data_IF_555061694525
#
_entry.id   IF_555061694525
#
_cell.length_a   1.000
_cell.length_b   1.000
_cell.length_c   1.000
_cell.angle_alpha   90.00
_cell.angle_beta   90.00
_cell.angle_gamma   90.00
#
_symmetry.space_group_name_H-M   'P 1'
#
loop_
_entity.id
_entity.type
_entity.pdbx_description
1 polymer ?
#
# COMPACT_ATOMS: atom_id res chain seq x y z
N UNK A 1 -68.42 12.47 -53.29
CA UNK A 1 -68.54 12.40 -52.30
C UNK A 1 -66.72 12.17 -52.19
N UNK A 2 -66.66 13.30 -51.97
CA UNK A 2 -64.91 13.42 -51.72
C UNK A 2 -63.99 13.31 -49.97
N UNK A 3 -63.13 12.29 -49.73
CA UNK A 3 -62.87 12.02 -48.76
C UNK A 3 -61.60 13.01 -48.18
N UNK A 4 -61.74 13.62 -47.18
CA UNK A 4 -61.23 14.73 -46.74
C UNK A 4 -60.21 13.73 -45.81
N UNK A 5 -58.89 14.10 -46.38
CA UNK A 5 -57.40 13.63 -45.53
C UNK A 5 -57.31 14.39 -44.34
N UNK A 6 -56.73 14.14 -43.44
CA UNK A 6 -56.18 15.08 -41.85
C UNK A 6 -54.51 15.29 -42.82
N UNK A 7 -54.45 16.72 -42.74
CA UNK A 7 -53.03 17.39 -42.52
C UNK A 7 -51.80 16.73 -41.82
N UNK A 8 -51.24 16.17 -42.00
CA UNK A 8 -50.00 15.76 -41.14
C UNK A 8 -49.35 16.55 -40.10
N UNK A 9 -49.38 16.89 -39.14
CA UNK A 9 -48.41 16.95 -37.91
C UNK A 9 -47.15 17.18 -38.67
N UNK A 10 -46.37 18.42 -38.99
CA UNK A 10 -45.34 17.88 -39.25
C UNK A 10 -44.66 18.60 -37.74
N UNK A 11 -44.03 17.99 -37.03
CA UNK A 11 -42.88 18.43 -35.44
C UNK A 11 -41.90 19.41 -36.29
N UNK A 12 -41.98 20.35 -35.92
CA UNK A 12 -40.60 21.43 -35.90
C UNK A 12 -40.22 20.93 -34.67
N UNK A 13 -38.98 20.11 -34.57
CA UNK A 13 -37.81 19.87 -33.91
C UNK A 13 -36.86 21.19 -33.01
N UNK A 14 -37.34 21.76 -32.02
CA UNK A 14 -36.43 23.26 -32.28
C UNK A 14 -35.10 22.79 -31.96
N UNK A 15 -34.32 23.45 -32.17
CA UNK A 15 -32.95 23.52 -32.28
C UNK A 15 -32.54 23.40 -30.58
N UNK A 16 -33.38 23.78 -29.40
CA UNK A 16 -32.98 23.50 -28.13
C UNK A 16 -33.23 21.95 -27.64
N UNK A 17 -34.17 21.01 -28.47
CA UNK A 17 -33.74 19.79 -27.89
C UNK A 17 -32.96 18.88 -28.44
N UNK A 18 -32.38 19.33 -29.46
CA UNK A 18 -30.65 19.32 -30.21
C UNK A 18 -29.62 18.91 -29.35
N UNK A 19 -29.66 20.74 -29.02
CA UNK A 19 -28.69 20.90 -28.00
C UNK A 19 -29.12 20.44 -26.72
N UNK A 20 -29.87 20.30 -26.36
CA UNK A 20 -29.93 19.48 -24.87
C UNK A 20 -29.32 18.03 -24.77
N UNK A 21 -29.55 17.64 -25.66
CA UNK A 21 -29.56 15.68 -26.36
C UNK A 21 -28.08 16.14 -26.34
N UNK A 22 -27.26 16.63 -27.01
CA UNK A 22 -25.71 16.52 -27.51
C UNK A 22 -24.93 17.19 -25.90
N UNK A 23 -25.77 17.99 -24.79
CA UNK A 23 -25.10 18.03 -23.83
C UNK A 23 -25.46 17.22 -22.46
N UNK A 24 -26.11 16.76 -22.37
CA UNK A 24 -26.52 15.39 -22.07
C UNK A 24 -25.70 13.86 -22.55
N UNK A 25 -25.70 13.98 -23.70
CA UNK A 25 -24.78 12.74 -24.27
C UNK A 25 -22.95 13.09 -23.22
N UNK A 26 -22.58 14.45 -23.77
CA UNK A 26 -21.55 15.39 -23.17
C UNK A 26 -21.11 14.98 -22.00
N UNK A 27 -22.21 14.71 -20.80
CA UNK A 27 -21.88 14.48 -19.43
C UNK A 27 -21.40 12.97 -19.17
N UNK A 28 -22.65 12.56 -20.29
CA UNK A 28 -22.26 10.71 -20.00
C UNK A 28 -21.14 9.76 -19.86
N UNK A 29 -20.42 10.86 -21.09
CA UNK A 29 -18.68 10.31 -21.56
C UNK A 29 -17.89 11.21 -20.49
N UNK A 30 -17.96 12.02 -19.67
CA UNK A 30 -16.86 11.93 -18.39
C UNK A 30 -17.28 10.83 -17.68
N UNK A 31 -17.21 9.74 -17.95
CA UNK A 31 -16.87 8.72 -16.80
C UNK A 31 -16.07 9.41 -15.97
N UNK A 32 -15.55 9.16 -14.60
CA UNK A 32 -14.45 9.47 -14.25
C UNK A 32 -13.65 8.35 -14.19
N UNK A 33 -11.96 8.36 -14.63
CA UNK A 33 -11.44 7.25 -14.53
C UNK A 33 -11.05 6.84 -13.40
N UNK A 34 -11.73 6.33 -12.49
CA UNK A 34 -11.96 5.47 -11.13
C UNK A 34 -10.36 5.06 -11.29
N UNK A 35 -9.61 5.44 -10.81
CA UNK A 35 -7.61 5.28 -10.73
C UNK A 35 -7.91 3.47 -9.49
N UNK A 36 -8.30 2.72 -10.49
CA UNK A 36 -8.05 1.45 -9.52
C UNK A 36 -6.79 1.25 -9.09
N UNK A 37 -6.99 1.17 -7.77
CA UNK A 37 -5.73 0.52 -7.07
C UNK A 37 -5.01 -1.18 -7.57
N UNK A 38 -3.76 -0.67 -7.99
CA UNK A 38 -3.38 -1.44 -8.81
C UNK A 38 -2.93 -2.63 -7.82
N UNK A 39 -3.59 -3.99 -7.75
CA UNK A 39 -3.09 -4.83 -6.66
C UNK A 39 -1.98 -5.69 -7.18
N UNK A 40 -0.90 -5.44 -7.32
CA UNK A 40 0.53 -6.43 -7.19
C UNK A 40 0.65 -7.76 -7.08
N UNK A 41 -0.44 -8.36 -5.36
CA UNK A 41 0.16 -9.38 -4.79
C UNK A 41 -1.11 -9.38 -4.14
N UNK A 42 -2.23 -10.44 -4.02
CA UNK A 42 -2.43 -10.86 -2.71
C UNK A 42 -1.99 -11.11 -1.60
N UNK A 43 -2.89 -11.09 -0.61
CA UNK A 43 -2.33 -11.18 1.28
C UNK A 43 -1.95 -12.38 0.81
N UNK A 44 -2.21 -13.58 0.60
CA UNK A 44 -2.20 -15.29 0.91
C UNK A 44 -0.56 -15.91 -0.19
N UNK A 45 -1.01 -15.07 -1.47
CA UNK A 45 0.07 -14.87 -1.76
C UNK A 45 1.35 -14.36 -1.44
N UNK A 46 1.42 -13.12 -0.30
CA UNK A 46 2.77 -12.40 -0.05
C UNK A 46 2.88 -13.37 0.46
N UNK A 47 1.97 -13.68 1.77
CA UNK A 47 2.49 -14.77 2.60
C UNK A 47 3.08 -16.28 2.02
N UNK A 48 2.59 -16.66 1.20
CA UNK A 48 3.44 -17.97 0.63
C UNK A 48 4.38 -17.36 -0.12
N UNK A 49 5.11 -16.13 -0.47
CA UNK A 49 6.18 -15.68 -0.41
C UNK A 49 7.25 -15.49 0.32
N UNK A 50 6.31 -14.85 1.34
CA UNK A 50 7.61 -14.22 2.89
C UNK A 50 8.32 -15.52 3.36
N UNK A 51 7.37 -16.93 3.88
CA UNK A 51 7.11 -18.01 4.60
C UNK A 51 7.18 -19.25 3.66
N UNK A 52 6.89 -19.68 2.18
CA UNK A 52 7.19 -20.50 1.64
C UNK A 52 5.73 -21.05 1.97
N UNK A 53 5.09 -22.05 0.86
CA UNK A 53 4.16 -23.27 0.83
C UNK A 53 4.56 -24.07 2.10
N UNK A 54 3.13 -23.88 2.29
CA UNK A 54 2.88 -24.95 3.38
C UNK A 54 3.21 -24.68 4.87
N UNK A 55 3.38 -23.27 4.82
CA UNK A 55 3.63 -22.88 6.60
C UNK A 55 2.33 -22.29 6.99
N UNK A 56 2.55 -22.74 8.49
CA UNK A 56 0.75 -22.36 9.17
C UNK A 56 1.27 -20.80 9.51
N UNK A 57 -0.18 -19.58 9.46
CA UNK A 57 0.09 -18.57 9.41
C UNK A 57 -0.66 -18.15 10.84
N UNK A 58 0.06 -17.28 12.12
CA UNK A 58 -0.80 -16.93 13.11
C UNK A 58 -0.68 -15.46 12.84
N UNK A 59 -1.73 -14.78 13.29
CA UNK A 59 -2.04 -13.19 12.95
C UNK A 59 -2.20 -13.24 14.53
N UNK A 60 -1.71 -12.00 15.34
CA UNK A 60 -1.41 -11.41 16.47
C UNK A 60 -1.49 -10.08 15.86
N UNK A 61 -2.11 -9.21 17.36
CA UNK A 61 -1.99 -7.88 17.54
C UNK A 61 -2.03 -7.49 18.78
N UNK A 62 -0.99 -6.50 18.62
CA UNK A 62 -0.69 -5.93 20.24
C UNK A 62 -1.55 -4.53 20.33
N UNK A 63 -2.29 -4.40 21.62
CA UNK A 63 -2.46 -2.57 21.68
C UNK A 63 -1.21 -1.54 22.01
N UNK A 64 -0.66 -0.65 21.57
CA UNK A 64 0.43 0.18 21.91
C UNK A 64 0.49 1.42 22.89
N UNK A 65 1.01 1.44 23.97
CA UNK A 65 0.60 2.29 24.84
C UNK A 65 1.28 3.74 24.63
N UNK A 66 0.69 4.82 25.10
CA UNK A 66 1.23 6.29 24.65
C UNK A 66 2.98 6.17 24.84
N UNK A 67 3.17 5.26 25.98
CA UNK A 67 5.13 5.48 26.44
C UNK A 67 5.60 3.82 24.77
N UNK A 68 5.15 3.03 24.22
CA UNK A 68 5.69 2.51 23.75
C UNK A 68 5.64 3.06 22.57
N UNK A 69 4.52 3.87 21.99
CA UNK A 69 4.32 4.84 20.93
C UNK A 69 5.30 5.65 20.54
N UNK A 70 5.84 6.68 21.93
CA UNK A 70 6.87 7.71 21.67
C UNK A 70 8.50 6.75 22.06
N UNK A 71 8.45 5.61 22.44
CA UNK A 71 9.86 5.04 21.97
C UNK A 71 9.64 4.48 20.59
N UNK A 72 8.70 3.85 19.99
CA UNK A 72 8.99 3.24 18.49
C UNK A 72 8.96 4.75 17.57
N UNK A 73 8.63 5.51 17.91
CA UNK A 73 8.69 6.88 17.06
C UNK A 73 10.00 7.27 17.10
N UNK A 74 10.66 7.66 18.49
CA UNK A 74 11.71 8.40 18.85
C UNK A 74 13.21 7.16 17.92
N UNK A 75 12.96 6.20 18.42
CA UNK A 75 14.11 4.84 17.65
C UNK A 75 13.49 4.85 16.14
N UNK A 76 12.38 5.04 15.58
CA UNK A 76 12.04 4.48 14.32
C UNK A 76 12.42 6.24 13.62
N UNK A 77 12.57 7.51 14.05
CA UNK A 77 12.33 8.61 13.72
C UNK A 77 11.26 8.84 12.23
N UNK A 78 10.43 8.26 13.05
CA UNK A 78 8.98 8.47 12.24
C UNK A 78 7.68 8.43 12.90
N UNK A 79 7.04 8.73 12.21
CA UNK A 79 5.35 8.46 13.28
C UNK A 79 5.07 7.29 12.87
N UNK A 80 3.92 6.70 14.01
CA UNK A 80 3.42 5.78 13.65
C UNK A 80 1.70 5.74 12.97
N UNK A 81 1.75 5.09 12.14
CA UNK A 81 -0.04 5.37 11.92
C UNK A 81 -1.25 4.94 12.57
N UNK A 82 -0.99 3.78 13.29
CA UNK A 82 -2.01 3.32 14.44
C UNK A 82 -1.41 3.12 15.56
N UNK A 83 -2.67 2.62 16.57
CA UNK A 83 -2.35 2.60 18.07
C UNK A 83 -2.19 1.15 18.12
N UNK A 84 -2.65 0.37 17.27
CA UNK A 84 -2.76 -1.28 16.98
C UNK A 84 -0.78 -1.90 16.32
N UNK A 85 -0.43 -2.63 16.70
CA UNK A 85 0.61 -3.40 16.21
C UNK A 85 -0.34 -4.55 15.62
N UNK A 86 -0.48 -5.13 14.71
CA UNK A 86 -0.54 -6.15 13.74
C UNK A 86 0.53 -7.04 13.14
N UNK A 87 0.61 -8.31 13.20
CA UNK A 87 1.85 -9.54 12.61
C UNK A 87 1.33 -10.67 12.36
N UNK A 88 2.13 -10.98 11.79
CA UNK A 88 2.02 -12.83 11.58
C UNK A 88 2.78 -13.48 12.05
N UNK A 89 2.34 -14.73 12.58
CA UNK A 89 4.10 -15.63 12.45
C UNK A 89 4.10 -16.71 11.11
N UNK A 90 4.76 -16.56 10.51
CA UNK A 90 5.47 -18.01 10.14
C UNK A 90 6.14 -19.31 10.87
N UNK A 91 5.50 -20.45 10.95
CA UNK A 91 6.06 -21.81 11.00
C UNK A 91 6.04 -22.90 10.18
N UNK A 92 6.76 -23.99 10.16
CA UNK A 92 6.58 -25.05 9.54
C UNK A 92 7.18 -26.35 10.37
N UNK A 93 6.32 -27.28 10.29
CA UNK A 93 6.25 -28.10 11.17
C UNK A 93 6.75 -27.84 12.58
N UNK A 94 6.24 -26.89 13.33
CA UNK A 94 6.62 -26.13 14.66
C UNK A 94 7.79 -25.33 14.74
N UNK A 95 9.00 -25.49 13.53
CA UNK A 95 9.95 -24.29 13.30
C UNK A 95 9.02 -23.21 12.75
N UNK A 96 9.85 -22.25 13.61
CA UNK A 96 9.76 -20.23 13.56
C UNK A 96 10.06 -20.02 12.46
N UNK A 97 9.86 -19.45 11.09
CA UNK A 97 10.09 -18.67 9.89
C UNK A 97 10.65 -17.46 10.20
N UNK A 98 9.95 -16.96 11.16
CA UNK A 98 10.02 -15.56 11.20
C UNK A 98 8.41 -14.66 11.19
N UNK A 99 8.40 -13.38 11.11
CA UNK A 99 7.34 -12.57 11.77
C UNK A 99 6.88 -11.70 9.89
N UNK A 100 5.75 -11.50 9.72
CA UNK A 100 5.33 -10.59 8.66
C UNK A 100 4.74 -9.63 8.84
N UNK A 101 4.58 -8.26 8.32
CA UNK A 101 3.61 -7.08 8.96
C UNK A 101 3.34 -6.38 7.57
N UNK A 102 2.16 -6.03 7.42
CA UNK A 102 1.60 -5.52 5.89
C UNK A 102 1.09 -4.11 6.95
N UNK A 103 2.22 -3.04 6.17
CA UNK A 103 1.96 -1.93 6.65
C UNK A 103 1.42 -0.72 4.82
N UNK A 104 0.78 -0.23 5.47
CA UNK A 104 0.24 1.00 4.23
C UNK A 104 0.33 2.78 4.65
N UNK A 105 1.52 3.34 3.56
CA UNK A 105 1.68 4.23 3.69
C UNK A 105 1.33 5.29 2.45
N UNK A 106 0.49 6.38 3.12
CA UNK A 106 0.30 7.40 2.08
C UNK A 106 2.08 8.01 1.39
N UNK A 107 1.76 7.90 -0.40
CA UNK A 107 3.76 7.96 -0.35
C UNK A 107 3.44 9.78 -0.80
N UNK A 108 2.74 10.51 -2.06
CA UNK A 108 2.81 11.46 -2.86
C UNK A 108 1.07 11.80 -2.24
N UNK A 109 0.35 11.12 -2.99
CA UNK A 109 -1.56 11.78 -2.85
C UNK A 109 -2.24 10.02 -2.49
N UNK A 110 -1.47 8.93 -2.66
CA UNK A 110 -1.90 7.49 -3.09
C UNK A 110 -1.73 7.09 -1.90
N UNK A 111 -2.24 5.94 -1.27
CA UNK A 111 -1.63 4.59 -0.79
C UNK A 111 -1.02 3.57 -1.62
N UNK A 112 0.60 3.21 -0.96
CA UNK A 112 0.74 2.26 -1.22
C UNK A 112 0.83 0.99 0.02
N UNK A 113 0.87 -0.29 -0.18
CA UNK A 113 0.55 -1.31 0.41
C UNK A 113 2.02 -2.21 0.74
N UNK A 114 2.49 -2.37 1.88
CA UNK A 114 3.70 -3.28 1.21
C UNK A 114 3.72 -4.40 2.60
N UNK A 115 4.54 -5.46 2.44
CA UNK A 115 4.28 -6.16 3.42
C UNK A 115 6.66 -6.34 4.00
N UNK A 116 6.62 -6.23 5.40
CA UNK A 116 8.25 -6.57 5.85
C UNK A 116 8.13 -7.63 6.65
N UNK A 117 9.12 -8.31 5.83
CA UNK A 117 9.54 -9.93 6.62
C UNK A 117 10.55 -9.82 7.52
N UNK A 118 10.41 -10.19 8.84
CA UNK A 118 11.75 -10.24 9.22
C UNK A 118 12.01 -11.49 10.27
N UNK A 119 13.18 -11.53 10.50
CA UNK A 119 13.71 -12.96 10.86
C UNK A 119 13.78 -12.22 12.59
N UNK A 120 13.83 -14.42 13.51
CA UNK A 120 13.90 -14.19 14.65
C UNK A 120 14.52 -13.10 15.67
N UNK A 121 15.54 -13.02 14.93
CA UNK A 121 16.87 -11.89 15.17
C UNK A 121 16.25 -10.14 14.59
N UNK A 122 15.24 -9.74 14.06
CA UNK A 122 14.82 -8.52 13.81
C UNK A 122 15.51 -7.95 12.49
N UNK A 123 16.18 -8.89 11.88
CA UNK A 123 16.72 -8.52 10.27
C UNK A 123 15.99 -8.59 9.36
N UNK A 124 15.31 -7.55 8.97
CA UNK A 124 14.48 -7.74 7.50
C UNK A 124 15.15 -8.47 6.36
N UNK A 125 14.34 -9.51 5.89
CA UNK A 125 14.81 -10.75 4.72
C UNK A 125 13.92 -10.26 3.69
N UNK A 126 12.51 -9.72 4.14
CA UNK A 126 12.37 -9.62 2.37
C UNK A 126 11.70 -8.01 3.08
N UNK A 127 11.38 -7.11 1.61
CA UNK A 127 9.99 -5.73 1.38
C UNK A 127 9.51 -6.54 -0.03
N UNK A 128 8.30 -6.43 0.09
CA UNK A 128 7.31 -7.19 -0.97
C UNK A 128 6.17 -6.09 -0.93
N UNK A 129 6.27 -5.52 -2.08
CA UNK A 129 5.32 -4.30 -2.86
C UNK A 129 3.78 -5.08 -2.58
N UNK A 130 2.65 -4.90 -2.37
CA UNK A 130 1.30 -5.45 -2.19
C UNK A 130 0.47 -4.97 -3.26
N UNK A 131 0.37 -3.79 -2.98
CA UNK A 131 -0.35 -2.27 -3.94
C UNK A 131 0.54 -1.14 -4.07
N UNK A 132 0.48 -0.45 -5.05
CA UNK A 132 0.99 0.55 -5.58
C UNK A 132 0.06 1.59 -6.68
N UNK A 133 -0.23 2.70 -5.55
CA UNK A 133 -1.75 3.47 -6.65
C UNK A 133 -0.75 4.67 -6.51
N UNK A 134 0.50 5.18 -6.59
CA UNK A 134 0.84 6.23 -7.62
C UNK A 134 1.37 5.81 -8.91
N UNK A 135 1.34 6.48 -9.66
CA UNK A 135 1.75 6.41 -11.15
C UNK A 135 3.16 5.30 -11.34
N UNK A 136 3.25 4.51 -11.97
CA UNK A 136 4.04 3.68 -12.18
C UNK A 136 5.64 3.99 -12.51
N UNK A 137 5.90 5.01 -12.45
CA UNK A 137 7.38 5.66 -12.78
C UNK A 137 7.58 6.39 -11.43
N UNK A 138 7.01 6.26 -10.24
CA UNK A 138 7.65 6.38 -9.00
C UNK A 138 7.46 5.07 -8.38
N UNK A 139 7.08 3.75 -8.82
CA UNK A 139 7.07 2.82 -8.16
C UNK A 139 8.48 2.26 -8.28
N UNK A 140 8.90 1.90 -6.85
CA UNK A 140 10.45 1.36 -6.58
C UNK A 140 10.55 -0.28 -7.89
N UNK A 141 11.69 -0.88 -7.68
CA UNK A 141 11.99 -1.88 -8.63
C UNK A 141 12.19 -2.43 -7.67
N UNK A 142 11.92 -4.20 -7.75
CA UNK A 142 12.14 -5.12 -7.02
C UNK A 142 14.07 -5.16 -6.69
N UNK A 143 14.81 -4.84 -7.38
CA UNK A 143 16.19 -4.97 -7.13
C UNK A 143 16.33 -3.47 -6.17
N UNK A 144 15.94 -2.36 -6.36
CA UNK A 144 15.55 -1.15 -4.79
C UNK A 144 15.22 -1.45 -3.47
N UNK A 145 14.34 -2.37 -3.59
CA UNK A 145 13.25 -3.24 -2.37
C UNK A 145 14.80 -3.46 -1.58
N UNK A 146 15.52 -4.59 -2.34
CA UNK A 146 16.55 -4.86 -1.91
C UNK A 146 17.58 -4.34 -0.56
N UNK A 147 17.79 -2.72 -1.01
CA UNK A 147 18.24 -2.02 -0.35
C UNK A 147 17.73 -1.82 1.50
N UNK A 148 16.24 -2.43 1.75
CA UNK A 148 15.74 -2.06 2.70
C UNK A 148 16.03 -3.73 3.80
N UNK A 149 16.72 -4.48 2.88
CA UNK A 149 17.03 -6.14 3.36
C UNK A 149 18.09 -6.37 3.70
N UNK A 150 18.28 -7.32 5.08
CA UNK A 150 19.97 -7.28 5.53
C UNK A 150 20.19 -6.78 6.98
N UNK A 151 21.28 -7.14 7.54
CA UNK A 151 21.58 -6.72 8.75
C UNK A 151 21.94 -5.67 8.66
N UNK A 152 20.89 -4.40 8.72
CA UNK A 152 21.69 -3.19 8.49
C UNK A 152 21.25 -2.21 10.40
N UNK A 153 22.10 -1.31 10.27
CA UNK A 153 21.70 -0.17 11.88
C UNK A 153 20.79 0.95 11.12
N UNK A 154 19.68 0.84 12.10
CA UNK A 154 18.24 1.52 11.68
C UNK A 154 18.80 3.13 11.22
N UNK A 155 19.91 3.49 11.06
CA UNK A 155 20.22 5.09 10.36
C UNK A 155 20.39 4.75 9.14
N UNK A 156 20.93 3.53 8.70
CA UNK A 156 21.29 3.06 6.67
C UNK A 156 19.89 2.46 5.93
N UNK A 157 19.09 2.80 7.06
CA UNK A 157 17.43 2.33 6.30
C UNK A 157 16.80 4.16 6.06
N UNK A 158 17.30 5.49 6.26
CA UNK A 158 17.64 6.74 6.42
C UNK A 158 17.30 6.64 4.76
N UNK A 159 16.95 7.55 4.12
CA UNK A 159 16.92 7.77 2.51
C UNK A 159 18.36 9.25 2.71
N UNK A 160 19.43 9.00 1.78
CA UNK A 160 20.72 9.55 1.41
C UNK A 160 21.54 9.55 2.28
N UNK A 161 21.22 8.18 3.83
CA UNK A 161 22.16 8.36 4.55
C UNK A 161 23.27 6.58 3.62
N UNK A 162 22.12 5.95 3.96
CA UNK A 162 22.47 4.02 3.26
C UNK A 162 21.50 3.53 2.38
N UNK A 163 20.03 4.26 2.00
CA UNK A 163 19.81 3.98 0.52
C UNK A 163 20.09 5.17 -0.59
N UNK A 164 20.06 4.53 -1.62
CA UNK A 164 20.14 5.11 -2.81
C UNK A 164 18.81 5.47 -3.58
N UNK A 165 18.73 7.10 -4.11
CA UNK A 165 17.60 7.83 -4.18
C UNK A 165 17.24 6.88 -5.43
N UNK A 166 15.52 7.18 -5.56
CA UNK A 166 14.87 6.91 -7.31
C UNK A 166 14.73 8.36 -7.18
N UNK A 167 15.22 8.59 -8.80
CA UNK A 167 14.65 9.69 -9.18
C UNK A 167 13.30 10.57 -9.37
N UNK A 168 13.09 11.12 -9.25
CA UNK A 168 11.57 11.63 -9.31
C UNK A 168 10.80 10.99 -7.76
N UNK A 169 10.97 10.28 -7.50
CA UNK A 169 10.56 9.05 -5.82
C UNK A 169 10.86 9.14 -4.94
N UNK A 170 11.44 10.63 -4.17
CA UNK A 170 11.55 10.80 -3.12
C UNK A 170 10.69 10.37 -1.80
N UNK A 171 9.34 10.70 -2.74
CA UNK A 171 8.60 10.40 -1.20
C UNK A 171 7.78 9.32 -1.29
N UNK A 172 8.41 8.17 -2.68
CA UNK A 172 8.03 6.61 -2.45
C UNK A 172 9.20 5.59 -1.36
N UNK A 173 10.32 6.37 -1.69
CA UNK A 173 11.84 6.26 -0.98
C UNK A 173 11.66 6.62 0.51
N UNK A 174 11.09 7.53 1.16
CA UNK A 174 10.72 7.91 2.39
C UNK A 174 9.84 7.41 2.97
N UNK A 175 8.35 6.90 2.51
CA UNK A 175 7.46 6.27 2.90
C UNK A 175 7.78 5.08 3.30
N UNK A 176 8.42 4.31 2.05
CA UNK A 176 9.28 2.76 2.67
C UNK A 176 9.83 3.08 3.77
N UNK A 177 11.22 3.34 3.35
CA UNK A 177 12.02 3.35 4.44
C UNK A 177 11.42 3.67 5.85
N UNK A 178 10.76 4.60 5.81
CA UNK A 178 9.90 5.11 7.57
C UNK A 178 8.78 3.56 7.69
N UNK A 179 8.62 3.36 7.02
CA UNK A 179 7.47 1.88 7.42
C UNK A 179 8.18 0.92 7.34
N UNK A 180 9.58 0.53 6.98
CA UNK A 180 10.54 -0.44 7.48
C UNK A 180 11.14 0.01 9.15
N UNK A 181 11.44 0.97 9.19
CA UNK A 181 12.18 1.60 10.50
C UNK A 181 11.15 1.56 11.38
N UNK A 182 9.63 1.71 11.02
CA UNK A 182 8.43 1.97 12.25
C UNK A 182 8.03 0.05 13.08
N UNK A 183 8.16 -0.77 11.56
CA UNK A 183 8.19 -2.07 11.58
C UNK A 183 9.37 -2.83 12.62
N UNK A 184 10.60 -2.73 11.99
CA UNK A 184 11.33 -2.95 13.24
C UNK A 184 11.56 -2.03 14.75
N UNK A 185 11.59 -0.84 14.79
CA UNK A 185 11.32 -0.34 16.18
C UNK A 185 10.16 -0.75 16.69
N UNK A 186 8.61 -1.31 15.87
CA UNK A 186 8.12 -2.03 17.18
C UNK A 186 8.08 -3.23 17.36
N UNK A 187 8.85 -4.23 17.01
CA UNK A 187 9.08 -5.39 17.38
C UNK A 187 10.12 -5.41 18.50
N UNK A 188 11.09 -4.29 18.40
CA UNK A 188 12.20 -4.37 19.09
C UNK A 188 11.82 -3.60 20.53
N UNK A 189 10.60 -2.84 20.33
CA UNK A 189 10.17 -2.28 21.51
C UNK A 189 9.02 -3.29 22.07
N UNK A 190 8.11 -3.91 21.38
CA UNK A 190 6.93 -4.54 21.94
C UNK A 190 7.07 -6.17 22.15
N UNK A 191 8.31 -6.56 21.51
CA UNK A 191 8.32 -8.37 21.39
C UNK A 191 10.03 -8.50 21.91
N UNK A 192 11.04 -7.91 22.24
CA UNK A 192 12.43 -7.48 23.20
C UNK A 192 12.03 -7.60 24.56
N UNK A 193 11.08 -6.71 25.13
CA UNK A 193 10.78 -6.02 26.10
C UNK A 193 9.87 -7.25 27.14
N UNK A 194 9.36 -8.22 26.65
CA UNK A 194 9.02 -8.86 26.99
C UNK A 194 9.87 -10.82 27.22
N UNK A 195 10.70 -10.57 27.43
CA UNK A 195 11.87 -11.65 27.59
C UNK A 195 12.67 -11.43 28.69
#
# INVERSE_FOLDING_TARGET
MEAYLPKGIQRSGSPLYLLLSFLLALCAAASPLAARAEVLLAQDEAMEAAFGAGATITSNTKKISSEQKAAIEELAQTKLTSSFFQYYEGRRNGEFLGYAVIDSRVMRTNLAVFMVVVSKDLVVQKVILLAFNEPSEYQPTDSWLTQLEGPKPMQDLVPGQGLAPIAGSTLTVNGLSDGVRAVRASFEVLLKEGK
#
